data_IF_201211604173
#
_entry.id   IF_201211604173
#
_cell.length_a   1.000
_cell.length_b   1.000
_cell.length_c   1.000
_cell.angle_alpha   90.00
_cell.angle_beta   90.00
_cell.angle_gamma   90.00
#
_symmetry.space_group_name_H-M   'P 1'
#
loop_
_entity.id
_entity.type
_entity.pdbx_description
1 polymer ?
#
# COMPACT_ATOMS: atom_id res chain seq x y z
N UNK A 1 -13.25 -18.19 45.57
CA UNK A 1 -14.32 -16.97 45.29
C UNK A 1 -15.78 -17.96 46.17
N UNK A 2 -16.65 -17.11 46.67
CA UNK A 2 -18.11 -17.53 46.87
C UNK A 2 -19.14 -17.58 45.77
N UNK A 3 -19.79 -18.71 45.90
CA UNK A 3 -20.62 -18.76 45.17
C UNK A 3 -21.62 -17.52 44.59
N UNK A 4 -21.86 -16.61 45.94
CA UNK A 4 -22.23 -15.15 45.70
C UNK A 4 -21.52 -14.49 44.23
N UNK A 5 -20.36 -14.04 44.86
CA UNK A 5 -19.41 -13.53 44.07
C UNK A 5 -19.27 -14.11 42.43
N UNK A 6 -19.01 -15.59 42.46
CA UNK A 6 -18.95 -15.92 41.08
C UNK A 6 -20.35 -15.47 40.33
N UNK A 7 -21.98 -15.41 40.60
CA UNK A 7 -22.77 -15.11 39.95
C UNK A 7 -22.84 -13.28 39.61
N UNK A 8 -22.32 -12.71 40.56
CA UNK A 8 -21.90 -10.52 40.47
C UNK A 8 -20.99 -11.12 39.41
N UNK A 9 -19.98 -11.33 39.25
CA UNK A 9 -18.94 -11.55 38.22
C UNK A 9 -19.35 -12.12 37.04
N UNK A 10 -20.67 -13.37 36.60
CA UNK A 10 -21.35 -13.69 35.60
C UNK A 10 -21.88 -12.44 35.30
N UNK A 11 -23.09 -12.11 35.80
CA UNK A 11 -24.04 -10.80 35.95
C UNK A 11 -23.37 -9.27 34.83
N UNK A 12 -22.28 -9.34 35.84
CA UNK A 12 -21.22 -7.92 35.38
C UNK A 12 -20.54 -8.21 33.90
N UNK A 13 -20.22 -9.36 33.85
CA UNK A 13 -19.22 -9.95 32.28
C UNK A 13 -20.75 -9.64 31.17
N UNK A 14 -21.93 -10.44 31.33
CA UNK A 14 -23.00 -10.43 30.47
C UNK A 14 -23.46 -8.97 30.46
N UNK A 15 -23.61 -8.01 31.56
CA UNK A 15 -24.18 -6.64 31.00
C UNK A 15 -23.04 -6.03 30.41
N UNK A 16 -22.47 -6.47 30.95
CA UNK A 16 -21.22 -5.34 29.78
C UNK A 16 -20.07 -5.77 28.80
N UNK A 17 -19.80 -6.86 28.54
CA UNK A 17 -20.07 -7.58 27.27
C UNK A 17 -20.87 -7.55 26.60
N UNK A 18 -21.70 -8.43 26.75
CA UNK A 18 -23.25 -8.51 26.01
C UNK A 18 -24.16 -7.80 26.02
N UNK A 19 -23.86 -6.49 26.34
CA UNK A 19 -24.99 -5.22 26.69
C UNK A 19 -26.14 -5.64 27.10
N UNK A 20 -26.40 -6.57 27.96
CA UNK A 20 -27.48 -7.68 28.41
C UNK A 20 -28.55 -6.42 29.85
N UNK A 21 -29.41 -6.08 29.73
CA UNK A 21 -30.41 -5.65 30.73
C UNK A 21 -30.55 -6.25 31.68
N UNK A 22 -30.91 -6.04 33.25
CA UNK A 22 -31.21 -6.84 34.19
C UNK A 22 -31.90 -8.22 34.47
N UNK A 23 -32.92 -7.59 33.39
CA UNK A 23 -33.93 -8.22 32.49
C UNK A 23 -33.34 -9.83 31.68
N UNK A 24 -32.76 -9.80 31.39
CA UNK A 24 -32.17 -10.16 30.54
C UNK A 24 -31.10 -11.52 30.82
N UNK A 25 -30.26 -10.65 31.98
CA UNK A 25 -29.29 -11.29 32.79
C UNK A 25 -29.73 -11.89 33.63
N UNK A 26 -31.39 -12.13 34.53
CA UNK A 26 -32.33 -13.24 34.87
C UNK A 26 -32.43 -13.92 33.50
N UNK A 27 -33.10 -13.60 32.83
CA UNK A 27 -33.68 -15.23 32.51
C UNK A 27 -32.46 -15.92 31.89
N UNK A 28 -30.66 -15.32 31.68
CA UNK A 28 -29.88 -16.37 31.23
C UNK A 28 -29.90 -16.85 32.55
N UNK A 29 -29.55 -16.61 33.48
CA UNK A 29 -29.36 -17.09 34.71
C UNK A 29 -29.99 -17.96 35.29
N UNK A 30 -31.93 -18.55 35.05
CA UNK A 30 -32.42 -19.53 34.69
C UNK A 30 -32.49 -20.37 33.38
N UNK A 31 -31.96 -20.21 32.39
CA UNK A 31 -31.80 -20.83 31.36
C UNK A 31 -30.51 -21.55 31.24
N UNK A 32 -29.73 -21.45 31.90
CA UNK A 32 -28.21 -21.76 32.10
C UNK A 32 -28.37 -22.57 33.76
N UNK A 33 -29.33 -22.49 34.25
CA UNK A 33 -29.66 -23.46 35.49
C UNK A 33 -28.81 -23.14 36.50
N UNK A 34 -28.62 -21.68 36.31
CA UNK A 34 -27.54 -21.40 37.61
C UNK A 34 -28.58 -20.17 38.41
N UNK A 35 -29.74 -20.49 38.40
CA UNK A 35 -31.09 -20.62 39.71
C UNK A 35 -31.67 -19.18 38.91
N UNK A 36 -32.90 -19.07 39.69
CA UNK A 36 -34.20 -17.94 39.68
C UNK A 36 -34.28 -17.18 40.47
N UNK A 37 -33.44 -15.69 40.30
CA UNK A 37 -33.65 -14.88 40.70
C UNK A 37 -34.54 -13.68 40.63
N UNK A 38 -34.65 -12.72 41.70
CA UNK A 38 -35.70 -11.46 41.31
C UNK A 38 -34.54 -10.59 40.61
N UNK A 39 -35.59 -9.79 39.93
CA UNK A 39 -34.82 -8.59 39.22
C UNK A 39 -34.39 -7.51 39.82
N UNK A 40 -34.74 -7.23 41.19
CA UNK A 40 -33.60 -6.82 42.05
C UNK A 40 -32.56 -7.22 42.65
N UNK A 41 -32.27 -8.78 42.85
CA UNK A 41 -31.10 -8.91 43.03
C UNK A 41 -29.74 -9.17 41.82
N UNK A 42 -30.50 -9.18 40.28
CA UNK A 42 -29.48 -8.95 39.69
C UNK A 42 -29.39 -7.36 39.66
N UNK A 43 -30.47 -6.55 39.90
CA UNK A 43 -29.76 -5.31 39.69
C UNK A 43 -28.72 -4.87 40.53
N UNK A 44 -29.02 -5.55 42.11
CA UNK A 44 -28.41 -5.12 43.33
C UNK A 44 -26.97 -5.68 42.67
N UNK A 45 -26.52 -7.15 42.13
CA UNK A 45 -25.22 -7.67 41.49
C UNK A 45 -24.88 -6.85 40.36
N UNK A 46 -25.41 -5.53 39.62
CA UNK A 46 -25.23 -4.71 38.67
C UNK A 46 -24.48 -3.48 39.10
N UNK A 47 -25.05 -3.39 40.31
CA UNK A 47 -24.56 -1.98 41.50
C UNK A 47 -23.46 -2.44 42.08
N UNK A 48 -22.77 -3.90 42.51
CA UNK A 48 -21.78 -3.65 43.15
C UNK A 48 -20.77 -3.55 41.84
N UNK A 49 -19.66 -2.83 42.46
CA UNK A 49 -18.16 -2.29 42.03
C UNK A 49 -17.79 -3.17 41.42
N UNK A 50 -17.91 -3.56 39.96
CA UNK A 50 -17.18 -4.44 38.95
C UNK A 50 -15.41 -4.33 40.00
N UNK A 51 -15.65 -5.77 39.99
CA UNK A 51 -14.04 -6.00 40.50
C UNK A 51 -13.31 -5.79 39.40
N UNK A 52 -11.63 -5.24 40.07
CA UNK A 52 -10.77 -4.66 38.57
C UNK A 52 -10.64 -5.98 38.00
N UNK A 53 -10.47 -6.87 38.18
CA UNK A 53 -10.50 -8.40 37.51
C UNK A 53 -11.76 -8.31 36.41
N UNK A 54 -12.58 -8.24 36.62
CA UNK A 54 -13.89 -7.94 35.44
C UNK A 54 -13.37 -6.92 34.79
N UNK A 55 -12.86 -6.02 34.82
CA UNK A 55 -12.54 -4.74 34.11
C UNK A 55 -11.67 -4.86 33.34
N UNK A 56 -10.38 -5.86 33.93
CA UNK A 56 -9.37 -6.09 33.14
C UNK A 56 -9.81 -7.38 32.02
N UNK A 57 -10.67 -8.22 32.43
CA UNK A 57 -11.07 -9.44 31.76
C UNK A 57 -12.11 -8.86 30.21
N UNK A 58 -12.75 -7.43 30.32
CA UNK A 58 -13.44 -6.94 29.70
C UNK A 58 -12.50 -6.16 28.95
N UNK A 59 -11.83 -5.56 28.93
CA UNK A 59 -10.59 -4.71 28.22
C UNK A 59 -9.52 -6.13 27.84
N UNK A 60 -9.62 -7.05 27.69
CA UNK A 60 -8.50 -7.64 27.39
C UNK A 60 -9.51 -8.56 26.17
N UNK A 61 -10.44 -8.55 26.15
CA UNK A 61 -11.94 -9.32 25.54
C UNK A 61 -11.64 -8.09 24.17
N UNK A 62 -12.28 -7.23 24.67
CA UNK A 62 -12.06 -6.25 23.86
C UNK A 62 -10.62 -6.12 22.97
N UNK A 63 -9.56 -5.82 23.48
CA UNK A 63 -8.22 -5.69 23.28
C UNK A 63 -7.88 -6.57 21.99
N UNK A 64 -8.32 -8.46 22.06
CA UNK A 64 -8.44 -9.41 21.72
C UNK A 64 -9.51 -9.23 19.98
N UNK A 65 -10.39 -9.00 20.16
CA UNK A 65 -11.52 -8.28 19.42
C UNK A 65 -10.80 -7.49 18.19
N UNK A 66 -10.20 -6.48 18.85
CA UNK A 66 -10.03 -5.52 18.14
C UNK A 66 -8.68 -5.75 17.64
N UNK A 67 -7.48 -6.68 17.96
CA UNK A 67 -6.23 -7.53 17.18
C UNK A 67 -7.09 -8.46 16.32
N UNK A 68 -7.96 -9.20 16.35
CA UNK A 68 -8.40 -10.04 15.35
C UNK A 68 -8.75 -9.18 14.18
N UNK A 69 -9.56 -7.92 14.36
CA UNK A 69 -10.14 -7.09 13.09
C UNK A 69 -9.22 -6.85 12.60
N UNK A 70 -8.09 -6.09 13.41
CA UNK A 70 -6.54 -5.17 12.92
C UNK A 70 -5.49 -6.29 11.56
N UNK A 71 -6.11 -7.60 12.18
CA UNK A 71 -5.03 -8.66 11.41
C UNK A 71 -6.12 -8.84 10.58
N UNK A 72 -7.23 -9.08 10.32
CA UNK A 72 -8.32 -9.44 9.24
C UNK A 72 -7.63 -8.08 8.46
N UNK A 73 -7.74 -6.63 8.49
CA UNK A 73 -7.45 -5.83 7.27
C UNK A 73 -6.25 -5.70 7.15
N UNK A 74 -5.47 -6.10 7.90
CA UNK A 74 -3.99 -6.50 7.56
C UNK A 74 -3.67 -7.31 6.04
N UNK A 75 -4.61 -8.55 6.40
CA UNK A 75 -4.59 -9.55 5.22
C UNK A 75 -5.14 -8.87 4.24
N UNK A 76 -6.25 -8.22 3.80
CA UNK A 76 -6.82 -7.90 3.13
C UNK A 76 -6.00 -6.58 2.49
N UNK A 77 -5.25 -6.00 3.16
CA UNK A 77 -4.06 -5.04 2.66
C UNK A 77 -3.01 -5.95 2.05
N UNK A 78 -2.48 -6.69 2.54
CA UNK A 78 -1.61 -7.44 1.64
C UNK A 78 -2.05 -7.72 0.36
N UNK A 79 -3.13 -8.76 0.49
CA UNK A 79 -3.74 -9.04 -0.81
C UNK A 79 -3.98 -8.19 -1.93
N UNK A 80 -4.37 -6.86 -1.52
CA UNK A 80 -4.57 -5.92 -2.35
C UNK A 80 -2.82 -4.90 -2.72
N UNK A 81 -2.08 -5.03 -2.35
CA UNK A 81 -1.01 -5.30 -2.76
C UNK A 81 0.21 -6.28 -3.61
N UNK A 82 -0.20 -7.07 -3.31
CA UNK A 82 0.39 -8.25 -4.22
C UNK A 82 -0.41 -8.55 -5.72
N UNK A 83 -2.16 -8.15 -5.63
CA UNK A 83 -2.26 -7.67 -6.97
C UNK A 83 -2.10 -6.44 -7.29
N UNK A 84 -2.07 -5.30 -7.13
CA UNK A 84 -1.31 -4.74 -7.87
C UNK A 84 0.22 -4.62 -8.33
N UNK A 85 1.22 -5.47 -7.31
CA UNK A 85 2.37 -5.81 -7.76
C UNK A 85 2.19 -6.75 -9.02
N UNK A 86 1.32 -7.98 -8.87
CA UNK A 86 1.05 -8.93 -10.18
C UNK A 86 1.00 -8.41 -11.50
N UNK A 87 -0.08 -7.08 -11.40
CA UNK A 87 -0.55 -6.30 -12.39
C UNK A 87 0.79 -5.20 -12.73
N UNK A 88 1.63 -5.09 -12.25
CA UNK A 88 2.20 -4.39 -12.79
C UNK A 88 3.59 -5.24 -13.37
N UNK A 89 4.27 -5.48 -14.98
CA UNK A 89 5.34 -6.13 -15.02
C UNK A 89 6.08 -5.01 -15.81
N UNK A 90 7.42 -4.85 -15.23
CA UNK A 90 8.23 -4.04 -15.76
C UNK A 90 8.77 -4.41 -17.41
N UNK A 91 8.82 -4.29 -18.67
CA UNK A 91 8.85 -4.96 -19.94
C UNK A 91 10.31 -4.01 -19.90
N UNK A 92 11.87 -4.31 -20.14
CA UNK A 92 12.68 -3.73 -20.37
C UNK A 92 12.53 -2.87 -22.15
N UNK A 93 12.58 -1.92 -21.85
CA UNK A 93 12.84 -1.00 -23.12
C UNK A 93 14.42 -1.27 -23.46
N UNK A 94 14.53 -1.87 -24.72
CA UNK A 94 15.36 -2.23 -25.77
C UNK A 94 15.81 -0.99 -26.70
N UNK A 95 16.50 -0.81 -26.98
CA UNK A 95 17.10 -0.29 -28.70
C UNK A 95 18.93 -0.89 -28.89
N UNK A 96 18.57 -0.86 -30.91
CA UNK A 96 19.15 -1.67 -31.51
C UNK A 96 19.81 -0.51 -31.43
N UNK A 97 21.37 0.00 -31.55
CA UNK A 97 22.39 0.39 -31.92
C UNK A 97 23.50 0.12 -32.68
N UNK A 98 24.10 0.47 -33.60
CA UNK A 98 25.70 0.18 -34.27
C UNK A 98 26.86 0.05 -33.27
N UNK A 99 27.11 -1.16 -33.07
CA UNK A 99 28.40 -1.70 -32.70
C UNK A 99 29.36 -0.47 -33.35
N UNK A 100 30.00 0.17 -31.85
CA UNK A 100 31.56 0.74 -32.43
C UNK A 100 32.59 0.08 -32.04
N UNK A 101 33.59 0.84 -32.80
CA UNK A 101 34.57 0.23 -32.39
C UNK A 101 35.86 1.91 -31.95
N UNK A 102 36.85 1.36 -31.41
CA UNK A 102 37.61 2.47 -31.05
C UNK A 102 38.85 2.98 -32.03
N UNK A 103 39.53 3.95 -32.82
CA UNK A 103 40.50 3.93 -33.14
C UNK A 103 41.57 4.32 -32.37
N UNK A 104 43.07 3.49 -32.19
CA UNK A 104 43.69 3.34 -30.82
C UNK A 104 44.22 4.58 -30.91
N UNK A 105 44.54 5.43 -29.63
CA UNK A 105 44.76 6.76 -29.69
C UNK A 105 45.92 7.08 -29.58
N UNK A 106 47.06 6.27 -29.58
CA UNK A 106 48.39 6.27 -30.36
C UNK A 106 48.72 6.36 -31.43
N UNK A 107 47.63 6.13 -32.65
CA UNK A 107 47.99 6.11 -33.86
C UNK A 107 48.57 8.01 -34.64
N UNK A 108 49.36 8.01 -34.66
CA UNK A 108 50.11 8.83 -36.06
C UNK A 108 49.05 9.47 -36.87
N UNK A 109 48.15 8.52 -37.66
CA UNK A 109 47.76 9.42 -38.04
C UNK A 109 46.27 8.85 -38.47
N UNK A 110 45.23 9.24 -38.83
CA UNK A 110 43.69 9.51 -39.25
C UNK A 110 43.47 7.88 -39.96
N UNK A 111 42.71 7.24 -39.29
CA UNK A 111 42.20 5.53 -40.46
C UNK A 111 41.51 5.99 -41.49
N UNK A 112 41.05 5.72 -42.46
CA UNK A 112 40.70 5.69 -43.67
C UNK A 112 39.51 4.29 -43.26
N UNK A 113 38.37 4.97 -42.84
CA UNK A 113 37.26 4.32 -42.95
C UNK A 113 36.39 4.56 -44.21
N UNK A 114 35.00 3.67 -44.57
CA UNK A 114 33.89 3.93 -45.31
C UNK A 114 33.31 5.47 -44.62
N UNK A 115 32.15 5.94 -45.62
CA UNK A 115 32.18 6.99 -44.86
C UNK A 115 30.55 6.13 -44.42
N UNK A 116 29.75 6.91 -43.10
CA UNK A 116 28.26 6.45 -42.69
C UNK A 116 27.65 7.51 -42.71
N UNK A 117 26.34 7.12 -43.08
CA UNK A 117 25.54 7.78 -42.35
C UNK A 117 24.36 7.24 -41.96
N UNK A 118 23.49 8.19 -40.77
CA UNK A 118 22.26 7.74 -39.49
C UNK A 118 21.25 7.60 -40.98
N UNK A 119 20.40 6.74 -40.88
CA UNK A 119 19.06 6.57 -41.89
C UNK A 119 17.94 6.95 -41.11
N UNK A 120 17.17 8.09 -41.43
CA UNK A 120 16.07 8.63 -40.43
C UNK A 120 15.17 7.57 -40.75
N UNK A 121 13.69 7.64 -39.66
CA UNK A 121 12.83 6.67 -39.15
C UNK A 121 11.59 7.04 -40.08
N UNK A 122 11.66 7.53 -41.15
CA UNK A 122 11.11 7.68 -42.65
C UNK A 122 11.47 7.55 -43.63
N UNK A 123 12.95 6.92 -43.84
CA UNK A 123 13.65 6.71 -44.69
C UNK A 123 12.99 5.21 -45.82
N UNK A 124 12.92 5.34 -46.97
CA UNK A 124 12.39 3.77 -47.26
C UNK A 124 13.31 2.83 -47.48
N UNK A 125 14.63 3.03 -47.45
CA UNK A 125 15.67 2.00 -47.40
C UNK A 125 15.73 1.60 -46.15
N UNK A 126 15.09 1.91 -44.71
CA UNK A 126 14.90 1.88 -43.30
C UNK A 126 14.68 0.39 -43.33
N UNK A 127 15.34 -0.78 -42.23
CA UNK A 127 14.56 -2.22 -42.28
C UNK A 127 13.48 -2.41 -41.99
N UNK A 128 12.67 -3.21 -41.94
CA UNK A 128 11.51 -3.54 -41.33
C UNK A 128 11.53 -3.72 -39.94
N UNK A 129 12.52 -4.40 -40.01
CA UNK A 129 12.73 -5.09 -38.45
C UNK A 129 13.05 -3.73 -37.34
N UNK A 130 13.45 -2.39 -37.90
CA UNK A 130 14.02 -1.46 -36.75
C UNK A 130 12.72 -0.53 -36.08
N UNK A 131 12.77 -0.47 -34.98
CA UNK A 131 11.76 0.38 -34.35
C UNK A 131 12.15 2.17 -34.23
N UNK A 132 11.27 2.63 -34.30
CA UNK A 132 11.58 3.53 -33.80
C UNK A 132 12.68 4.46 -32.97
N UNK A 133 12.50 3.67 -31.80
CA UNK A 133 13.71 4.32 -31.14
C UNK A 133 15.65 3.22 -31.97
N UNK A 134 15.76 2.91 -32.32
CA UNK A 134 16.72 2.13 -33.35
C UNK A 134 17.24 2.86 -33.96
N UNK A 135 18.54 3.20 -33.64
CA UNK A 135 19.37 4.19 -34.30
C UNK A 135 20.13 2.97 -35.67
N UNK A 136 19.43 3.27 -36.79
CA UNK A 136 20.30 2.42 -37.73
C UNK A 136 20.85 3.54 -38.75
N UNK A 137 22.06 3.01 -39.22
CA UNK A 137 23.54 3.42 -40.32
C UNK A 137 23.17 2.76 -41.12
N UNK A 138 23.92 3.36 -42.60
CA UNK A 138 24.09 2.74 -43.54
C UNK A 138 25.73 3.24 -43.96
N UNK A 139 26.29 2.00 -44.61
CA UNK A 139 28.04 2.69 -45.12
C UNK A 139 27.92 2.76 -46.83
N UNK A 140 28.78 4.41 -47.12
CA UNK A 140 28.59 4.65 -47.85
C UNK A 140 30.07 3.94 -48.97
N UNK A 141 29.93 2.93 -49.64
CA UNK A 141 31.06 1.98 -50.07
C UNK A 141 31.79 3.05 -51.30
N UNK A 142 31.72 4.12 -51.51
CA UNK A 142 32.36 4.96 -52.47
C UNK A 142 32.78 5.84 -52.03
N UNK A 143 32.23 6.29 -50.87
CA UNK A 143 33.09 7.56 -50.27
C UNK A 143 33.75 7.39 -49.10
N UNK A 144 34.95 7.49 -48.75
CA UNK A 144 36.04 7.12 -47.51
C UNK A 144 35.76 8.44 -46.32
N UNK A 145 36.05 7.96 -44.91
CA UNK A 145 35.74 9.40 -44.05
C UNK A 145 37.46 9.08 -43.29
N UNK A 146 37.48 10.04 -43.02
CA UNK A 146 39.17 9.98 -41.65
C UNK A 146 38.10 9.81 -40.21
N UNK A 147 38.78 8.94 -39.51
CA UNK A 147 38.34 8.64 -38.68
C UNK A 147 39.73 9.07 -37.64
N UNK A 148 39.62 9.91 -37.00
CA UNK A 148 40.83 10.66 -35.65
C UNK A 148 41.66 9.03 -35.19
N UNK A 149 42.82 9.34 -34.62
CA UNK A 149 42.69 8.41 -33.07
C UNK A 149 42.20 8.95 -32.15
N UNK A 150 41.64 7.90 -31.50
CA UNK A 150 40.88 7.79 -29.85
C UNK A 150 38.92 7.98 -30.66
N UNK A 151 38.72 8.39 -31.61
CA UNK A 151 37.39 8.41 -32.21
C UNK A 151 36.86 7.23 -32.15
N UNK A 152 35.32 7.02 -32.22
CA UNK A 152 34.32 6.07 -32.60
C UNK A 152 33.88 5.90 -33.46
N UNK A 153 33.68 4.40 -34.19
CA UNK A 153 33.59 4.22 -35.59
C UNK A 153 33.12 2.85 -35.57
N UNK A 154 32.04 2.77 -36.54
CA UNK A 154 30.93 1.99 -36.79
C UNK A 154 31.48 0.64 -36.86
N UNK A 155 31.26 -0.50 -36.80
CA UNK A 155 31.69 -2.06 -36.69
C UNK A 155 30.88 -2.53 -38.38
N UNK A 156 31.78 -2.90 -39.29
CA UNK A 156 31.15 -3.52 -40.20
C UNK A 156 31.21 -5.36 -39.96
N UNK A 157 30.24 -5.88 -40.19
CA UNK A 157 30.16 -7.36 -40.60
C UNK A 157 31.13 -7.90 -41.84
N UNK A 158 31.06 -8.89 -42.39
CA UNK A 158 31.87 -9.58 -43.23
C UNK A 158 31.31 -9.11 -44.61
N UNK A 159 29.71 -8.85 -44.79
CA UNK A 159 29.10 -8.97 -45.85
C UNK A 159 29.08 -7.30 -46.27
N UNK A 160 29.60 -6.51 -45.63
CA UNK A 160 29.43 -5.02 -45.29
C UNK A 160 28.45 -4.41 -45.06
N UNK A 161 27.72 -4.78 -44.40
CA UNK A 161 27.09 -4.53 -43.13
C UNK A 161 27.22 -3.98 -41.82
N UNK A 162 26.59 -2.90 -41.64
CA UNK A 162 26.60 -2.60 -40.24
C UNK A 162 26.08 -3.66 -39.01
N UNK A 163 27.39 -3.60 -38.09
CA UNK A 163 26.98 -4.85 -36.37
C UNK A 163 25.80 -3.86 -35.97
N UNK A 164 25.70 -4.68 -35.15
CA UNK A 164 24.21 -4.12 -33.96
C UNK A 164 24.72 -4.50 -32.98
N UNK A 165 24.31 -4.00 -31.95
CA UNK A 165 24.65 -4.72 -30.65
C UNK A 165 22.76 -4.06 -29.61
N UNK A 166 22.38 -4.44 -28.90
CA UNK A 166 20.98 -4.37 -28.35
C UNK A 166 21.80 -3.98 -26.59
N UNK A 167 21.04 -3.02 -26.77
CA UNK A 167 21.19 -2.63 -25.78
C UNK A 167 20.00 -2.01 -24.30
N UNK A 168 19.91 -1.78 -23.20
CA UNK A 168 18.73 -1.79 -22.30
C UNK A 168 18.59 -0.31 -22.11
N UNK A 169 17.97 0.63 -22.39
CA UNK A 169 17.64 1.81 -22.33
C UNK A 169 16.95 2.23 -20.93
N UNK A 170 16.32 1.42 -20.48
CA UNK A 170 15.11 1.60 -19.08
C UNK A 170 14.11 0.42 -18.97
N UNK A 171 13.25 0.44 -18.35
CA UNK A 171 12.33 0.23 -17.61
C UNK A 171 10.77 0.53 -18.51
N UNK A 172 9.80 0.23 -19.28
CA UNK A 172 8.45 0.53 -19.50
C UNK A 172 7.68 -0.18 -18.22
N UNK A 173 7.11 0.66 -17.32
CA UNK A 173 5.87 -0.17 -16.51
C UNK A 173 5.08 -0.27 -17.51
N UNK A 174 4.61 -1.28 -17.61
CA UNK A 174 3.35 -2.04 -17.99
C UNK A 174 2.45 -1.62 -17.01
N UNK A 175 1.31 -0.79 -17.14
CA UNK A 175 0.57 -0.60 -16.20
C UNK A 175 -0.75 -0.62 -17.72
N UNK A 176 -1.30 -1.96 -17.06
CA UNK A 176 -2.78 -2.66 -17.76
C UNK A 176 -3.63 -1.22 -17.81
N UNK A 177 -3.58 -0.78 -16.39
CA UNK A 177 -5.38 0.12 -16.25
C UNK A 177 -4.89 0.54 -15.19
N UNK A 178 -4.10 2.05 -15.61
CA UNK A 178 -4.02 3.19 -14.40
C UNK A 178 -5.09 3.25 -13.53
N UNK A 179 -6.80 3.14 -13.58
CA UNK A 179 -7.35 3.80 -13.12
C UNK A 179 -7.53 2.33 -12.12
N UNK A 180 -7.52 1.33 -12.30
CA UNK A 180 -7.50 -0.17 -11.53
C UNK A 180 -6.64 -0.23 -10.64
N UNK A 181 -5.31 0.78 -10.64
CA UNK A 181 -4.17 1.02 -9.57
C UNK A 181 -4.43 2.00 -8.68
N UNK A 182 -5.06 2.97 -9.37
CA UNK A 182 -6.07 4.20 -8.23
C UNK A 182 -6.85 3.48 -7.67
N UNK A 183 -7.57 3.04 -7.93
CA UNK A 183 -8.63 2.17 -7.08
C UNK A 183 -8.00 1.12 -6.12
N UNK A 184 -7.17 0.42 -6.48
CA UNK A 184 -6.54 -0.64 -5.41
C UNK A 184 -5.51 0.51 -4.51
N UNK A 185 -5.22 1.32 -4.60
CA UNK A 185 -4.33 2.25 -3.53
C UNK A 185 -5.58 2.78 -3.05
N UNK A 186 -6.68 3.22 -3.39
CA UNK A 186 -8.23 3.39 -2.70
C UNK A 186 -8.12 2.79 -1.30
N UNK A 187 -8.63 1.41 -2.08
CA UNK A 187 -8.38 0.32 -1.34
C UNK A 187 -7.71 -0.13 0.04
N UNK A 188 -6.43 0.27 -0.21
CA UNK A 188 -5.47 -0.12 0.36
C UNK A 188 -5.40 1.09 1.62
N UNK A 189 -5.80 1.80 0.93
CA UNK A 189 -5.97 3.02 2.26
C UNK A 189 -6.65 2.92 3.20
N UNK A 190 -7.98 2.60 2.58
CA UNK A 190 -9.42 2.55 3.25
C UNK A 190 -8.73 1.16 4.38
N UNK A 191 -8.26 -0.27 4.11
CA UNK A 191 -7.87 -1.26 4.94
C UNK A 191 -6.75 -0.16 6.02
N UNK A 192 -5.94 0.13 5.41
CA UNK A 192 -4.95 0.69 6.86
C UNK A 192 -5.79 1.73 7.78
N UNK A 193 -6.52 2.88 7.31
CA UNK A 193 -7.56 3.64 8.18
C UNK A 193 -8.66 2.93 9.01
N UNK A 194 -9.33 1.25 8.63
CA UNK A 194 -9.97 0.79 9.25
C UNK A 194 -9.00 -0.09 10.23
N UNK A 195 -8.01 0.00 9.87
CA UNK A 195 -6.87 -0.70 10.90
C UNK A 195 -6.55 -0.13 12.37
N UNK A 196 -6.14 1.93 11.48
CA UNK A 196 -5.94 2.46 12.47
C UNK A 196 -7.02 2.31 13.66
N UNK A 197 -7.93 2.56 13.17
CA UNK A 197 -9.34 3.36 13.78
C UNK A 197 -9.42 2.44 14.94
N UNK A 198 -9.52 0.91 14.66
CA UNK A 198 -10.12 0.02 15.40
C UNK A 198 -8.77 -0.23 16.54
N UNK A 199 -8.11 0.01 16.22
CA UNK A 199 -6.62 -0.52 16.92
C UNK A 199 -6.69 1.33 18.03
N UNK A 200 -7.25 2.20 17.80
CA UNK A 200 -7.85 3.30 18.62
C UNK A 200 -6.19 4.42 18.30
N UNK A 201 -5.34 3.91 17.04
CA UNK A 201 -4.22 5.09 16.68
C UNK A 201 -5.20 6.16 15.45
N UNK A 202 -6.09 6.13 15.56
CA UNK A 202 -6.85 7.21 15.05
C UNK A 202 -7.70 7.61 16.07
N UNK A 203 -8.02 8.52 16.46
CA UNK A 203 -9.14 9.13 17.40
C UNK A 203 -9.59 10.15 16.63
N UNK A 204 -11.32 9.92 16.40
CA UNK A 204 -12.24 10.86 16.41
C UNK A 204 -12.33 11.38 17.22
N UNK A 205 -11.51 13.02 17.31
CA UNK A 205 -11.91 13.83 18.17
C UNK A 205 -13.35 14.68 17.99
N UNK A 206 -14.45 13.81 18.10
CA UNK A 206 -15.89 14.61 17.90
C UNK A 206 -16.23 15.63 18.40
N UNK A 207 -15.34 17.10 18.59
CA UNK A 207 -15.51 18.27 19.34
C UNK A 207 -17.05 18.92 19.06
N UNK A 208 -18.22 18.48 20.02
CA UNK A 208 -19.36 18.72 19.72
C UNK A 208 -19.42 20.27 20.42
N UNK A 209 -19.02 21.19 19.89
CA UNK A 209 -19.15 22.88 20.15
C UNK A 209 -20.39 23.06 20.08
N UNK A 210 -20.95 22.76 21.23
CA UNK A 210 -22.25 23.43 21.43
C UNK A 210 -22.87 25.06 21.93
N UNK A 211 -22.90 25.96 21.22
CA UNK A 211 -23.08 27.18 21.91
C UNK A 211 -24.75 27.38 21.97
N UNK A 212 -25.63 27.49 23.54
CA UNK A 212 -26.71 27.12 23.85
C UNK A 212 -27.47 28.32 23.69
N UNK A 213 -27.24 29.56 23.09
CA UNK A 213 -27.87 30.28 22.63
C UNK A 213 -27.99 30.97 21.22
N UNK A 214 -29.65 30.38 20.51
CA UNK A 214 -30.09 31.20 19.26
C UNK A 214 -29.76 30.48 17.99
N UNK A 215 -30.69 29.46 17.60
CA UNK A 215 -31.08 29.28 15.80
C UNK A 215 -29.63 28.89 15.17
N UNK A 216 -29.67 27.84 14.63
CA UNK A 216 -29.37 27.56 13.17
C UNK A 216 -28.15 27.26 12.82
N UNK A 217 -27.43 25.79 12.65
CA UNK A 217 -26.51 25.47 11.95
C UNK A 217 -25.88 24.57 13.28
N UNK A 218 -25.66 23.76 12.77
CA UNK A 218 -24.44 22.37 13.38
C UNK A 218 -23.43 22.42 11.96
N UNK A 219 -22.58 22.68 12.14
CA UNK A 219 -21.64 22.53 11.52
C UNK A 219 -20.42 21.69 12.19
N UNK A 220 -20.41 20.17 11.15
CA UNK A 220 -19.52 18.82 11.89
C UNK A 220 -18.18 18.76 10.98
N UNK A 221 -17.20 19.60 11.39
CA UNK A 221 -16.67 19.42 10.91
C UNK A 221 -15.16 17.99 11.72
N UNK A 222 -15.12 16.78 10.92
CA UNK A 222 -14.52 15.53 11.22
C UNK A 222 -12.64 15.77 10.65
N UNK A 223 -12.28 16.06 11.84
CA UNK A 223 -10.71 16.53 11.83
C UNK A 223 -9.80 14.68 11.98
N UNK A 224 -9.56 14.32 11.40
CA UNK A 224 -8.35 12.83 11.32
C UNK A 224 -6.67 13.33 12.28
N UNK A 225 -6.73 12.62 13.48
CA UNK A 225 -5.65 13.28 13.86
C UNK A 225 -4.79 11.63 14.39
N UNK A 226 -3.93 11.79 13.90
CA UNK A 226 -2.88 10.32 14.61
C UNK A 226 -2.55 10.94 16.10
N UNK A 227 -2.98 9.37 17.22
CA UNK A 227 -2.69 9.54 18.51
C UNK A 227 -1.48 9.51 18.35
N UNK A 228 -0.44 10.50 19.65
CA UNK A 228 1.05 10.26 19.58
C UNK A 228 1.12 10.15 21.30
N UNK A 229 2.54 9.35 21.51
CA UNK A 229 2.60 9.43 22.90
C UNK A 229 2.09 10.70 23.75
N UNK A 230 1.76 11.89 23.71
CA UNK A 230 1.79 13.12 24.26
C UNK A 230 0.33 13.47 24.77
N UNK A 231 -0.24 12.40 23.51
CA UNK A 231 -2.22 12.72 23.69
C UNK A 231 -2.64 12.12 24.85
N UNK A 232 -1.70 10.92 25.42
CA UNK A 232 -2.39 10.19 26.47
C UNK A 232 -1.99 10.72 27.84
N UNK A 233 -1.54 11.49 27.99
CA UNK A 233 -0.96 12.62 29.05
C UNK A 233 -2.12 13.43 29.83
N UNK A 234 -3.01 13.85 29.11
CA UNK A 234 -3.74 14.72 29.59
C UNK A 234 -5.28 14.07 29.87
N UNK A 235 -5.24 13.45 30.96
CA UNK A 235 -6.64 13.22 32.24
C UNK A 235 -6.23 12.93 33.62
N UNK A 236 -5.20 13.39 33.85
CA UNK A 236 -5.21 12.78 35.26
C UNK A 236 -4.43 13.96 35.75
N UNK A 237 -5.26 15.08 36.36
CA UNK A 237 -5.81 15.72 37.42
C UNK A 237 -6.99 16.45 38.13
#
# INVERSE_FOLDING_TARGET
MSTRERRVTLALKWHHLDNLSAGEVRDRFEREGIGDYALSTIRDYLNEQPKEEVLEAIEQEHADVRLQIAEREERMYRRAREAEAAATEDEPIRRTVPKTDTVPADRESPMPWPAWEIVEPDDPDRPEWAEERDIVIRFDEDHRTQVMPGEPYPVRSIDGSPTYTTEMVGLERDVDDLKQQAMARQEQSSHLQAKGDVLGVYSEKIELEGDLEHSGGFDVSITHHRVTEEDTDVDNE
#
